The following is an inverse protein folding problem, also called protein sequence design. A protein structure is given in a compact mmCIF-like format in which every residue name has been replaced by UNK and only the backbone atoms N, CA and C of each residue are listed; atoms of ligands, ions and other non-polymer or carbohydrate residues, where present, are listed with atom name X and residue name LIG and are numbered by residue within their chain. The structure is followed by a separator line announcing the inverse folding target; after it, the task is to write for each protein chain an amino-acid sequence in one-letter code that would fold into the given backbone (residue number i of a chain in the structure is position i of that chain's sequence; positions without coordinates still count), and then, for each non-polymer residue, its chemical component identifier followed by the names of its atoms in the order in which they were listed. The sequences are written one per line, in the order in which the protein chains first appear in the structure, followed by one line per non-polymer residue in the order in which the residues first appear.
data_IF_439605446751
#
_entry.id   IF_439605446751
#
_cell.length_a   1.000
_cell.length_b   1.000
_cell.length_c   1.000
_cell.angle_alpha   90.00
_cell.angle_beta   90.00
_cell.angle_gamma   90.00
#
_symmetry.space_group_name_H-M   'P 1'
#
loop_
_entity.id
_entity.type
_entity.pdbx_description
1 polymer ?
#
# COMPACT_ATOMS: atom_id res chain seq x y z
N UNK A 1 14.85 -11.61 -23.01
CA UNK A 1 14.75 -12.38 -24.65
C UNK A 1 14.16 -13.96 -23.76
N UNK A 2 12.86 -14.32 -23.75
CA UNK A 2 12.36 -15.54 -23.57
C UNK A 2 12.81 -16.88 -24.08
N UNK A 3 12.87 -17.71 -23.49
CA UNK A 3 13.04 -19.17 -24.25
C UNK A 3 11.60 -20.62 -23.91
N UNK A 4 10.85 -20.38 -24.84
CA UNK A 4 10.03 -21.70 -24.61
C UNK A 4 10.32 -23.13 -25.59
N UNK A 5 9.33 -23.47 -25.02
CA UNK A 5 9.42 -24.90 -25.84
C UNK A 5 8.13 -25.30 -27.17
N UNK A 6 8.45 -25.81 -27.33
CA UNK A 6 7.86 -26.44 -29.20
C UNK A 6 6.18 -26.59 -28.43
N UNK A 7 5.78 -27.00 -27.42
CA UNK A 7 4.24 -26.21 -27.01
C UNK A 7 3.80 -24.61 -26.01
N UNK A 8 4.70 -24.27 -26.40
CA UNK A 8 4.89 -22.65 -25.74
C UNK A 8 5.29 -22.11 -24.20
N UNK A 9 5.45 -23.64 -23.54
CA UNK A 9 6.02 -23.51 -22.07
C UNK A 9 7.08 -22.76 -21.69
N UNK A 10 6.79 -21.88 -21.19
CA UNK A 10 8.31 -21.08 -20.50
C UNK A 10 9.15 -21.82 -19.76
N UNK A 11 9.96 -21.51 -20.01
CA UNK A 11 11.77 -22.72 -19.54
C UNK A 11 12.65 -21.40 -18.98
N UNK A 12 12.67 -20.02 -20.00
CA UNK A 12 13.94 -19.50 -19.09
C UNK A 12 14.00 -18.63 -19.36
N UNK A 13 14.83 -16.90 -19.03
CA UNK A 13 14.86 -15.71 -19.59
C UNK A 13 16.47 -15.73 -20.09
N UNK A 14 16.68 -15.12 -20.78
CA UNK A 14 17.78 -14.74 -21.10
C UNK A 14 18.23 -13.04 -21.20
N UNK A 15 19.29 -12.51 -20.45
CA UNK A 15 19.53 -10.77 -20.56
C UNK A 15 20.13 -11.51 -21.97
N UNK A 16 20.14 -9.88 -22.90
CA UNK A 16 21.26 -9.47 -23.72
C UNK A 16 22.92 -9.39 -22.63
N UNK A 17 22.79 -8.94 -21.74
CA UNK A 17 24.19 -9.35 -21.12
C UNK A 17 24.91 -10.73 -21.26
N UNK A 18 24.13 -11.80 -20.70
CA UNK A 18 24.04 -12.96 -20.83
C UNK A 18 24.58 -13.39 -21.77
N UNK A 19 24.16 -13.06 -23.15
CA UNK A 19 23.50 -13.53 -24.57
C UNK A 19 25.16 -12.96 -25.36
N UNK A 20 25.86 -11.58 -24.64
CA UNK A 20 27.02 -11.06 -25.38
C UNK A 20 27.68 -11.24 -24.45
N UNK A 21 28.40 -12.25 -23.36
CA UNK A 21 28.88 -12.60 -22.56
C UNK A 21 29.35 -14.31 -22.79
N UNK A 22 28.31 -14.71 -23.32
CA UNK A 22 28.94 -16.25 -23.78
C UNK A 22 29.31 -16.28 -25.27
N UNK A 23 30.61 -17.56 -25.23
CA UNK A 23 31.09 -17.90 -26.32
C UNK A 23 30.37 -17.76 -27.73
N UNK A 24 30.72 -17.44 -28.96
CA UNK A 24 30.00 -17.22 -29.93
C UNK A 24 29.89 -18.31 -30.82
N UNK A 25 30.09 -19.74 -30.17
CA UNK A 25 29.69 -20.88 -30.70
C UNK A 25 29.42 -22.06 -29.66
N UNK A 26 28.24 -21.32 -28.17
CA UNK A 26 27.90 -21.82 -27.10
C UNK A 26 26.63 -21.99 -27.21
N UNK A 27 25.93 -23.22 -27.39
CA UNK A 27 24.16 -23.32 -27.61
C UNK A 27 23.74 -22.47 -26.68
N UNK A 28 22.58 -21.79 -26.85
CA UNK A 28 21.85 -20.98 -26.13
C UNK A 28 21.15 -22.00 -24.79
N UNK A 29 20.90 -23.27 -25.37
CA UNK A 29 20.55 -23.92 -24.13
C UNK A 29 21.66 -24.21 -22.81
N UNK A 30 22.75 -24.15 -23.23
CA UNK A 30 24.34 -24.61 -22.72
C UNK A 30 24.59 -22.97 -21.98
N UNK A 31 24.49 -21.75 -21.95
CA UNK A 31 24.25 -20.48 -21.49
C UNK A 31 23.86 -20.57 -20.53
N UNK A 32 24.42 -20.23 -19.23
CA UNK A 32 24.06 -20.00 -17.77
C UNK A 32 23.77 -19.29 -17.66
N UNK A 33 22.08 -19.08 -17.17
CA UNK A 33 20.86 -18.20 -17.14
C UNK A 33 20.39 -18.14 -15.83
N UNK A 34 19.98 -17.06 -15.60
CA UNK A 34 19.48 -16.92 -13.98
C UNK A 34 17.78 -17.34 -13.93
N UNK A 35 17.59 -18.20 -13.06
CA UNK A 35 16.02 -18.52 -13.22
C UNK A 35 15.20 -16.94 -12.67
N UNK A 36 13.88 -16.92 -13.90
CA UNK A 36 13.37 -15.94 -13.72
C UNK A 36 12.12 -16.01 -13.65
N UNK A 37 11.42 -15.65 -12.28
CA UNK A 37 10.25 -15.90 -12.02
C UNK A 37 9.06 -15.31 -13.02
N UNK A 38 8.26 -16.49 -13.29
CA UNK A 38 7.00 -15.83 -14.26
C UNK A 38 5.88 -15.66 -13.52
N UNK A 39 5.26 -14.57 -14.18
CA UNK A 39 3.37 -14.48 -13.37
C UNK A 39 2.47 -15.18 -13.98
N UNK A 40 1.73 -15.82 -12.95
CA UNK A 40 0.71 -16.17 -13.61
C UNK A 40 -0.41 -14.82 -13.95
N UNK A 41 -1.03 -15.60 -15.02
CA UNK A 41 -2.80 -14.14 -15.67
C UNK A 41 -3.57 -13.84 -14.56
N UNK A 42 -3.75 -14.79 -13.69
CA UNK A 42 -4.99 -15.13 -12.52
C UNK A 42 -4.26 -14.20 -11.35
N UNK A 43 -2.94 -13.69 -11.38
CA UNK A 43 -2.62 -13.14 -10.10
C UNK A 43 -2.99 -11.86 -9.85
N UNK A 44 -3.23 -11.62 -8.57
CA UNK A 44 -3.27 -10.10 -8.69
C UNK A 44 -2.37 -9.30 -8.80
N UNK A 45 -3.23 -7.72 -8.76
CA UNK A 45 -2.01 -7.23 -9.25
C UNK A 45 -1.61 -6.20 -7.97
N UNK A 46 -1.78 -6.52 -6.67
CA UNK A 46 -0.79 -6.33 -5.54
C UNK A 46 0.43 -6.99 -5.55
N UNK A 47 0.14 -8.43 -5.68
CA UNK A 47 0.84 -9.79 -5.12
C UNK A 47 1.82 -9.53 -6.66
N UNK A 48 1.79 -9.22 -7.75
CA UNK A 48 2.36 -9.05 -9.33
C UNK A 48 3.60 -8.24 -8.57
N UNK A 49 2.99 -6.59 -8.02
CA UNK A 49 3.73 -5.67 -7.56
C UNK A 49 4.58 -6.04 -6.86
N UNK A 50 4.37 -7.29 -5.09
CA UNK A 50 4.94 -7.29 -4.77
C UNK A 50 6.35 -8.49 -5.27
N UNK A 51 6.07 -9.03 -6.35
CA UNK A 51 6.79 -10.10 -6.97
C UNK A 51 8.02 -8.65 -7.61
N UNK A 52 7.50 -7.97 -8.25
CA UNK A 52 8.64 -6.83 -9.11
C UNK A 52 9.72 -6.04 -8.42
N UNK A 53 8.93 -6.15 -6.85
CA UNK A 53 9.67 -5.51 -5.84
C UNK A 53 10.94 -6.81 -5.54
N UNK A 54 10.44 -7.21 -5.57
CA UNK A 54 11.36 -8.67 -4.72
C UNK A 54 12.57 -9.13 -5.67
N UNK A 55 12.26 -8.84 -7.48
CA UNK A 55 13.00 -9.38 -8.35
C UNK A 55 13.96 -8.76 -8.91
N UNK A 56 13.98 -7.21 -8.60
CA UNK A 56 14.25 -6.19 -9.33
C UNK A 56 14.22 -6.34 -11.13
N UNK A 57 13.44 -7.27 -11.73
CA UNK A 57 13.09 -6.82 -12.60
C UNK A 57 12.62 -5.98 -13.62
N UNK A 58 13.00 -5.32 -14.60
CA UNK A 58 11.91 -4.08 -15.37
C UNK A 58 10.98 -4.96 -15.87
N UNK A 59 11.14 -6.79 -16.24
CA UNK A 59 10.09 -7.19 -17.18
C UNK A 59 10.33 -8.57 -16.56
N UNK A 60 8.95 -9.30 -16.44
CA UNK A 60 8.50 -10.21 -15.91
C UNK A 60 7.44 -11.31 -17.13
N UNK A 61 8.07 -12.57 -17.32
CA UNK A 61 7.29 -13.06 -18.32
C UNK A 61 5.48 -13.43 -17.60
N UNK A 62 4.15 -13.16 -18.47
CA UNK A 62 2.93 -13.91 -17.83
C UNK A 62 2.67 -15.20 -18.34
N UNK A 63 2.30 -16.24 -17.74
CA UNK A 63 2.01 -17.34 -18.18
C UNK A 63 0.63 -17.44 -17.58
N UNK A 64 0.25 -18.86 -18.38
CA UNK A 64 -1.44 -18.91 -18.34
C UNK A 64 -1.20 -20.41 -17.24
N UNK A 65 -2.72 -20.98 -17.17
CA UNK A 65 -2.48 -22.23 -15.90
C UNK A 65 -1.44 -23.18 -16.40
N UNK A 66 -1.51 -23.51 -17.83
CA UNK A 66 -1.11 -24.43 -18.40
C UNK A 66 0.39 -24.47 -18.74
N UNK A 67 1.42 -23.21 -17.51
CA UNK A 67 2.79 -22.48 -18.12
C UNK A 67 2.58 -22.29 -19.28
N UNK A 68 2.36 -21.92 -20.43
CA UNK A 68 2.38 -21.26 -21.41
C UNK A 68 2.69 -19.92 -21.39
N UNK A 69 3.50 -19.49 -22.40
CA UNK A 69 4.18 -17.64 -22.17
C UNK A 69 2.82 -17.20 -23.12
N UNK A 70 2.10 -16.16 -22.34
CA UNK A 70 0.86 -15.44 -23.00
C UNK A 70 1.53 -14.19 -23.46
N UNK A 71 2.70 -13.33 -22.67
CA UNK A 71 2.92 -11.94 -22.70
C UNK A 71 3.80 -11.76 -21.49
N UNK A 72 4.29 -10.53 -21.38
CA UNK A 72 5.62 -10.06 -20.92
C UNK A 72 4.61 -8.76 -19.86
N UNK A 73 4.94 -8.25 -18.69
CA UNK A 73 4.23 -7.99 -18.35
C UNK A 73 5.60 -6.72 -17.97
N UNK A 74 5.77 -5.06 -17.78
CA UNK A 74 6.85 -3.99 -17.86
C UNK A 74 6.12 -3.42 -15.98
N UNK A 75 7.19 -3.20 -15.73
CA UNK A 75 7.39 -2.67 -14.24
C UNK A 75 6.22 -1.27 -14.17
N UNK A 76 6.19 -1.06 -15.06
CA UNK A 76 5.69 0.71 -15.76
C UNK A 76 4.33 0.18 -15.42
N UNK A 77 3.60 -0.60 -15.69
CA UNK A 77 2.31 -1.61 -15.70
C UNK A 77 1.56 -1.54 -14.26
N UNK A 78 2.97 -1.72 -13.83
CA UNK A 78 2.26 -2.01 -11.89
C UNK A 78 3.31 -0.65 -11.43
N UNK A 79 3.48 0.14 -11.81
CA UNK A 79 4.06 1.43 -10.80
C UNK A 79 3.10 2.05 -10.21
N UNK A 80 1.94 2.55 -10.86
CA UNK A 80 0.54 3.27 -9.94
C UNK A 80 -0.19 2.23 -9.00
N UNK A 81 -0.16 0.54 -9.31
CA UNK A 81 -0.55 -0.12 -7.64
C UNK A 81 0.64 -0.09 -7.32
N UNK A 82 2.03 -0.05 -6.97
CA UNK A 82 2.77 0.04 -6.13
C UNK A 82 3.16 1.51 -5.65
N UNK A 83 2.72 2.89 -5.65
CA UNK A 83 2.14 3.67 -5.43
C UNK A 83 0.65 4.33 -4.81
N UNK A 84 0.00 3.16 -5.19
CA UNK A 84 -1.58 3.34 -4.66
C UNK A 84 -1.02 2.72 -2.80
N UNK A 85 -0.99 0.81 -2.85
CA UNK A 85 -0.85 0.60 -2.04
C UNK A 85 -0.23 1.03 -1.05
N UNK A 86 1.29 1.74 -0.77
CA UNK A 86 1.72 3.05 -0.31
C UNK A 86 1.19 3.76 0.29
N UNK A 87 0.00 4.44 -0.13
CA UNK A 87 -1.46 5.52 -0.16
C UNK A 87 -2.36 4.99 0.47
N UNK A 88 -2.68 4.10 0.40
CA UNK A 88 -4.03 3.25 1.13
C UNK A 88 -3.84 2.74 2.56
N UNK A 89 -2.60 1.94 2.54
CA UNK A 89 -1.72 1.85 4.33
C UNK A 89 -2.38 3.17 4.99
N UNK A 90 -1.56 4.50 4.55
CA UNK A 90 -2.00 5.74 5.49
C UNK A 90 -3.66 5.67 5.60
N UNK A 91 -4.21 5.66 4.11
CA UNK A 91 -5.98 6.26 4.61
C UNK A 91 -6.78 5.15 4.96
N UNK A 92 -6.19 3.66 5.34
CA UNK A 92 -6.83 2.67 6.18
C UNK A 92 -6.11 3.09 7.80
N UNK A 93 -5.23 3.43 8.06
CA UNK A 93 -4.92 4.05 9.44
C UNK A 93 -5.59 5.43 9.91
N UNK A 94 -6.01 6.28 9.12
CA UNK A 94 -6.45 7.16 9.16
C UNK A 94 -8.30 7.08 9.05
N UNK A 95 -9.28 7.39 10.15
CA UNK A 95 -10.42 7.39 10.10
C UNK A 95 -10.97 8.06 8.48
N UNK A 96 -10.26 8.36 7.54
CA UNK A 96 -10.98 9.15 6.30
C UNK A 96 -11.11 7.52 5.48
N UNK A 97 -12.30 7.06 5.31
CA UNK A 97 -13.35 6.22 4.71
C UNK A 97 -13.05 6.46 3.24
N UNK A 98 -12.17 5.46 3.04
CA UNK A 98 -11.55 5.26 1.54
C UNK A 98 -12.93 5.75 0.10
N UNK A 99 -12.08 6.90 -0.08
CA UNK A 99 -12.77 7.84 -1.44
C UNK A 99 -12.85 6.87 -2.71
N UNK A 100 -13.11 5.19 -2.90
CA UNK A 100 -13.27 4.49 -3.63
C UNK A 100 -14.39 4.77 -4.51
N UNK A 101 -14.88 5.90 -4.87
CA UNK A 101 -16.08 6.07 -5.58
C UNK A 101 -15.63 7.17 -6.65
N UNK A 102 -15.31 7.06 -7.99
CA UNK A 102 -15.04 8.02 -9.07
C UNK A 102 -15.34 9.58 -8.75
N UNK A 103 -14.63 10.50 -8.66
CA UNK A 103 -14.44 11.67 -8.33
C UNK A 103 -15.64 12.49 -9.29
N UNK A 104 -16.03 11.83 -10.11
CA UNK A 104 -16.91 12.41 -11.61
C UNK A 104 -18.62 12.38 -11.04
N UNK A 105 -19.06 11.51 -10.45
CA UNK A 105 -20.65 11.28 -9.55
C UNK A 105 -20.68 11.34 -8.73
N UNK A 106 -19.57 11.74 -7.52
CA UNK A 106 -19.91 11.79 -5.79
C UNK A 106 -20.58 13.24 -5.95
N UNK A 107 -22.05 13.15 -5.60
CA UNK A 107 -23.02 14.34 -4.92
C UNK A 107 -22.13 15.18 -4.23
N UNK A 108 -22.05 16.07 -4.10
CA UNK A 108 -21.63 17.22 -3.19
C UNK A 108 -22.04 16.85 -1.33
N UNK A 109 -22.90 16.88 -1.48
CA UNK A 109 -23.66 16.21 -0.79
C UNK A 109 -22.91 15.19 0.52
N UNK A 110 -22.23 13.85 -0.87
CA UNK A 110 -21.90 12.76 0.08
C UNK A 110 -20.40 13.34 0.59
N UNK A 111 -20.05 13.88 0.14
CA UNK A 111 -18.61 14.48 -0.43
C UNK A 111 -18.55 15.42 1.55
N UNK A 112 -19.41 16.45 1.41
CA UNK A 112 -19.93 16.86 2.76
C UNK A 112 -20.53 16.15 3.83
N UNK A 113 -20.88 15.16 3.94
CA UNK A 113 -21.87 14.36 4.93
C UNK A 113 -20.30 13.56 5.77
N UNK A 114 -19.40 12.81 5.06
CA UNK A 114 -18.31 12.01 4.92
C UNK A 114 -17.03 13.00 6.17
N UNK A 115 -17.23 14.23 5.35
CA UNK A 115 -16.14 15.47 6.09
C UNK A 115 -16.59 15.88 7.37
N UNK A 116 -17.55 15.73 7.61
CA UNK A 116 -18.59 16.76 8.94
C UNK A 116 -19.00 15.46 10.04
N UNK A 117 -19.63 13.92 9.41
CA UNK A 117 -19.76 13.03 10.16
C UNK A 117 -18.57 12.98 11.40
N UNK A 118 -17.10 13.15 10.98
CA UNK A 118 -16.51 12.81 12.04
C UNK A 118 -16.46 13.84 12.87
N UNK A 119 -16.31 15.42 12.54
CA UNK A 119 -16.15 16.63 13.61
C UNK A 119 -17.40 16.65 14.31
N UNK A 120 -18.44 16.04 13.93
CA UNK A 120 -19.19 16.20 15.01
C UNK A 120 -19.57 14.79 15.79
N UNK A 121 -19.02 13.56 15.47
CA UNK A 121 -18.85 12.86 16.78
C UNK A 121 -17.79 13.39 17.80
N UNK A 122 -16.90 13.99 17.47
CA UNK A 122 -15.88 14.93 17.92
C UNK A 122 -16.31 16.12 18.70
N UNK A 123 -17.34 16.79 18.26
CA UNK A 123 -18.04 17.79 18.85
C UNK A 123 -18.36 17.02 20.17
N UNK A 124 -19.70 16.02 19.85
CA UNK A 124 -21.01 15.69 20.89
C UNK A 124 -19.15 14.64 22.30
N UNK A 125 -18.51 14.18 21.55
CA UNK A 125 -17.24 13.84 23.11
C UNK A 125 -16.94 15.08 23.56
N UNK A 126 -16.71 16.20 22.98
CA UNK A 126 -16.34 17.13 23.38
C UNK A 126 -17.23 17.70 24.22
N UNK A 127 -18.66 17.64 24.15
CA UNK A 127 -19.66 18.56 24.91
C UNK A 127 -19.87 17.61 26.40
N UNK A 128 -19.48 16.28 26.02
CA UNK A 128 -19.33 15.12 26.88
C UNK A 128 -17.94 15.31 28.22
N UNK A 129 -17.15 15.23 27.57
CA UNK A 129 -15.87 16.09 28.44
C UNK A 129 -16.02 17.46 29.09
N UNK A 130 -16.88 18.30 28.43
CA UNK A 130 -16.98 19.67 29.01
C UNK A 130 -17.79 19.81 29.90
N UNK A 131 -19.00 18.47 30.16
CA UNK A 131 -19.97 18.11 31.43
C UNK A 131 -19.48 17.83 32.37
N UNK A 132 -18.37 16.54 31.94
CA UNK A 132 -17.52 15.97 33.31
C UNK A 132 -16.57 16.58 33.89
N UNK A 133 -15.95 18.04 32.96
CA UNK A 133 -15.06 19.22 33.78
C UNK A 133 -16.53 20.19 35.01
N UNK A 134 -17.19 20.55 34.25
CA UNK A 134 -18.17 20.94 35.02
C UNK A 134 -18.40 20.42 36.19
N UNK A 135 -18.42 18.94 36.76
CA UNK A 135 -18.52 18.62 37.98
C UNK A 135 -17.41 18.42 38.71
N UNK A 136 -16.49 18.93 37.98
CA UNK A 136 -14.71 18.77 38.98
C UNK A 136 -14.82 20.30 39.22
N UNK A 137 -16.27 21.22 39.45
CA UNK A 137 -16.22 22.90 39.53
C UNK A 137 -15.77 23.55 40.58
N UNK A 138 -15.74 22.70 41.72
CA UNK A 138 -15.42 22.71 42.69
C UNK A 138 -13.98 22.70 43.23
N UNK A 139 -13.17 21.48 42.65
CA UNK A 139 -11.47 21.32 42.93
C UNK A 139 -10.54 22.22 41.87
N UNK A 140 -11.85 22.75 40.53
CA UNK A 140 -10.66 23.57 40.00
C UNK A 140 -10.92 24.66 40.31
N UNK A 141 -12.40 25.32 41.42
CA UNK A 141 -11.75 26.46 41.75
C UNK A 141 -11.18 26.46 43.11
N UNK A 142 -10.40 25.30 43.74
CA UNK A 142 -9.95 25.27 44.68
C UNK A 142 -8.61 25.56 44.35
N UNK A 143 -8.07 25.11 43.17
CA UNK A 143 -6.88 24.99 42.58
C UNK A 143 -6.90 25.35 40.54
N UNK A 144 -6.91 26.76 41.08
CA UNK A 144 -6.92 27.27 39.15
C UNK A 144 -5.67 26.61 38.82
N UNK A 145 -4.60 26.70 39.46
CA UNK A 145 -3.31 26.02 38.73
C UNK A 145 -3.40 24.83 37.84
N UNK A 146 -4.21 23.79 38.27
CA UNK A 146 -4.25 22.67 37.72
C UNK A 146 -5.04 23.12 36.07
N UNK A 147 -5.66 23.93 35.49
CA UNK A 147 -6.12 24.10 34.72
C UNK A 147 -5.00 24.20 33.81
N UNK A 148 -3.62 25.08 34.21
CA UNK A 148 -2.63 24.84 33.38
C UNK A 148 -2.13 23.33 32.90
N UNK A 149 -2.12 22.61 33.26
CA UNK A 149 -1.79 21.30 33.33
C UNK A 149 -2.96 20.56 32.22
N UNK A 150 -3.78 20.60 32.07
CA UNK A 150 -5.02 20.11 31.63
C UNK A 150 -4.47 19.75 29.81
N UNK A 151 -4.04 20.87 29.05
CA UNK A 151 -3.34 21.31 27.79
C UNK A 151 -2.43 20.07 27.67
N UNK A 152 -1.63 19.90 28.73
CA UNK A 152 -0.22 19.25 28.89
C UNK A 152 -0.74 17.13 28.95
N UNK A 153 -1.18 17.32 29.89
CA UNK A 153 -2.14 16.05 29.92
C UNK A 153 -2.58 15.74 28.68
N UNK A 154 -3.60 16.56 28.12
CA UNK A 154 -3.86 15.73 26.74
C UNK A 154 -3.34 15.63 25.46
N UNK A 155 -2.01 16.65 25.71
CA UNK A 155 -1.18 16.28 24.71
C UNK A 155 -0.46 14.73 24.77
N UNK A 156 -0.01 15.19 25.80
CA UNK A 156 0.78 14.09 26.02
C UNK A 156 0.01 12.49 26.06
N UNK A 157 -1.32 12.46 26.51
CA UNK A 157 -2.57 11.20 26.33
C UNK A 157 -2.70 10.40 24.72
N UNK A 158 -2.76 11.73 23.72
CA UNK A 158 -2.61 12.03 22.12
C UNK A 158 -1.05 11.37 22.18
N UNK A 159 0.03 11.38 22.82
CA UNK A 159 1.12 10.96 21.53
C UNK A 159 2.28 9.98 22.79
N UNK A 160 1.06 9.40 23.32
CA UNK A 160 1.31 8.40 23.86
C UNK A 160 0.91 6.88 23.52
N UNK A 161 -0.33 7.24 22.91
CA UNK A 161 -0.93 5.89 21.38
C UNK A 161 -0.27 6.20 20.57
N UNK A 162 0.53 6.89 19.81
CA UNK A 162 0.93 6.95 18.70
C UNK A 162 2.09 5.99 18.33
N UNK A 163 2.65 6.02 19.98
CA UNK A 163 4.13 5.67 19.22
C UNK A 163 4.44 4.15 20.24
N UNK A 164 3.61 2.60 19.18
CA UNK A 164 4.12 1.64 19.24
C UNK A 164 4.70 0.81 18.23
N UNK A 165 6.04 0.79 18.50
CA UNK A 165 6.59 0.61 16.95
C UNK A 165 5.62 -1.08 16.55
N UNK A 166 6.11 -1.49 16.00
CA UNK A 166 5.48 -2.97 15.29
C UNK A 166 6.50 -3.79 15.79
N UNK A 167 6.52 -4.73 16.62
CA UNK A 167 7.25 -5.97 16.58
C UNK A 167 7.30 -7.27 15.60
#
# INVERSE_FOLDING_TARGET
MYIINQFYHFKRALSIRELLSAAGNELIRDIKVSDVTSLSTGVDQEKAANIFRDSDLVTIPAVNQQNQLVGVVHVEDILDVMQKEATEDFHKMAPVTSLETSLKDASIFTLYRKRIAWPVVLVFMNIFFGAGIAHFEDVIESTIALVFFLPLLVDSGGNAGSRRPPS
#
